data_IF_040286315195
#
_entry.id   IF_040286315195
#
_cell.length_a   1.000
_cell.length_b   1.000
_cell.length_c   1.000
_cell.angle_alpha   90.00
_cell.angle_beta   90.00
_cell.angle_gamma   90.00
#
_symmetry.space_group_name_H-M   'P 1'
#
loop_
_entity.id
_entity.type
_entity.pdbx_description
1 polymer ?
#
# COMPACT_ATOMS: atom_id res chain seq x y z
N UNK A 1 -0.71 24.19 15.04
CA UNK A 1 -1.84 23.10 14.82
C UNK A 1 -1.76 22.00 16.28
N UNK A 2 -2.89 21.58 16.66
CA UNK A 2 -2.73 20.61 17.67
C UNK A 2 -2.73 19.82 17.36
N UNK A 3 -1.68 19.16 18.13
CA UNK A 3 -1.51 17.34 18.12
C UNK A 3 -2.89 16.61 18.47
N UNK A 4 -3.94 17.31 18.84
CA UNK A 4 -5.17 16.62 18.79
C UNK A 4 -5.58 16.05 17.60
N UNK A 5 -5.43 17.14 16.68
CA UNK A 5 -6.11 17.09 15.07
C UNK A 5 -5.40 16.72 14.54
N UNK A 6 -3.79 16.50 14.64
CA UNK A 6 -3.51 15.54 13.74
C UNK A 6 -3.40 14.03 13.85
N UNK A 7 -3.37 13.96 14.81
CA UNK A 7 -4.22 12.83 15.34
C UNK A 7 -5.34 12.25 14.87
N UNK A 8 -6.16 12.44 14.86
CA UNK A 8 -7.80 12.61 14.79
C UNK A 8 -7.97 12.66 13.02
N UNK A 9 -6.96 13.74 12.21
CA UNK A 9 -6.70 13.55 10.59
C UNK A 9 -6.37 12.41 10.38
N UNK A 10 -5.18 11.78 11.22
CA UNK A 10 -4.50 10.55 10.79
C UNK A 10 -5.24 9.31 11.00
N UNK A 11 -6.26 9.39 12.04
CA UNK A 11 -7.10 8.10 12.22
C UNK A 11 -8.50 8.53 11.41
N UNK A 12 -8.85 9.61 10.53
CA UNK A 12 -9.50 9.69 9.37
C UNK A 12 -8.90 8.99 8.40
N UNK A 13 -8.06 9.26 7.82
CA UNK A 13 -7.16 8.93 6.75
C UNK A 13 -6.73 7.27 6.81
N UNK A 14 -6.31 6.84 8.00
CA UNK A 14 -6.36 5.39 8.09
C UNK A 14 -7.76 4.74 7.85
N UNK A 15 -8.81 4.78 8.37
CA UNK A 15 -9.71 4.00 8.20
C UNK A 15 -10.31 4.61 6.41
N UNK A 16 -9.86 5.73 6.06
CA UNK A 16 -9.93 5.54 4.57
C UNK A 16 -9.47 5.19 3.76
N UNK A 17 -8.17 4.76 3.80
CA UNK A 17 -7.07 3.77 2.82
C UNK A 17 -7.60 2.26 3.40
N UNK A 18 -8.35 1.81 5.15
CA UNK A 18 -8.70 0.45 5.12
C UNK A 18 -9.99 0.68 4.23
N UNK A 19 -10.88 1.52 4.08
CA UNK A 19 -12.16 1.33 2.97
C UNK A 19 -11.84 1.12 1.47
N UNK A 20 -10.58 1.78 1.20
CA UNK A 20 -10.26 1.44 0.15
C UNK A 20 -9.50 0.44 -0.26
N UNK A 21 -8.53 -0.14 0.55
CA UNK A 21 -8.01 -1.30 0.22
C UNK A 21 -9.02 -2.52 0.36
N UNK A 22 -10.30 -2.71 1.10
CA UNK A 22 -11.19 -3.78 0.97
C UNK A 22 -12.06 -3.62 -0.11
N UNK A 23 -11.83 -2.45 -0.81
CA UNK A 23 -13.25 -2.25 -1.90
C UNK A 23 -12.13 -2.78 -2.94
N UNK A 24 -10.83 -2.36 -2.71
CA UNK A 24 -9.81 -2.95 -3.99
C UNK A 24 -9.53 -4.46 -4.09
N UNK A 25 -9.79 -4.81 -3.04
CA UNK A 25 -9.20 -6.51 -2.76
C UNK A 25 -10.43 -7.21 -3.48
N UNK A 26 -11.66 -6.73 -2.39
CA UNK A 26 -13.27 -7.34 -3.47
C UNK A 26 -13.29 -6.89 -4.77
N UNK A 27 -12.82 -6.12 -5.61
CA UNK A 27 -12.63 -6.50 -6.96
C UNK A 27 -11.69 -6.48 -7.70
N UNK A 28 -10.34 -6.98 -7.02
CA UNK A 28 -9.63 -7.99 -7.79
C UNK A 28 -10.06 -9.46 -7.73
N UNK A 29 -10.59 -9.55 -6.16
CA UNK A 29 -11.59 -10.91 -6.11
C UNK A 29 -12.01 -11.68 -7.57
N UNK A 30 -12.93 -10.81 -7.59
CA UNK A 30 -13.84 -10.94 -9.16
C UNK A 30 -12.63 -10.55 -10.55
N UNK A 31 -12.30 -10.41 -10.39
CA UNK A 31 -11.09 -10.06 -12.00
C UNK A 31 -10.47 -11.02 -12.11
N UNK A 32 -10.60 -11.81 -13.90
CA UNK A 32 -10.35 -13.15 -14.55
C UNK A 32 -8.44 -13.25 -13.77
N UNK A 33 -8.20 -14.36 -14.01
CA UNK A 33 -6.52 -15.08 -13.38
C UNK A 33 -5.83 -14.35 -14.36
N UNK A 34 -4.74 -14.39 -14.46
CA UNK A 34 -3.50 -13.68 -15.55
C UNK A 34 -3.24 -12.49 -15.26
N UNK A 35 -2.42 -11.80 -16.18
CA UNK A 35 -1.87 -10.17 -15.97
C UNK A 35 -1.49 -10.17 -17.56
N UNK A 36 -1.17 -8.69 -17.80
CA UNK A 36 -1.20 -8.14 -19.17
C UNK A 36 0.24 -7.44 -19.07
N UNK A 37 1.33 -7.74 -20.38
CA UNK A 37 2.45 -7.04 -20.21
C UNK A 37 2.33 -6.67 -22.00
N UNK A 38 3.30 -5.47 -22.25
CA UNK A 38 3.20 -4.68 -23.07
C UNK A 38 4.99 -5.38 -23.70
N UNK A 39 5.24 -5.58 -24.72
CA UNK A 39 6.66 -5.88 -25.53
C UNK A 39 6.30 -5.19 -26.18
N UNK A 40 7.58 -4.33 -26.92
CA UNK A 40 8.22 -3.81 -27.93
C UNK A 40 8.60 -5.36 -29.41
N UNK A 41 7.90 -4.94 -30.30
CA UNK A 41 8.12 -5.71 -31.37
C UNK A 41 8.14 -5.15 -32.61
N UNK A 42 9.12 -5.37 -33.53
CA UNK A 42 9.72 -4.39 -34.58
C UNK A 42 9.33 -2.93 -34.82
N UNK A 43 9.81 -2.22 -33.75
CA UNK A 43 9.21 -1.12 -33.58
C UNK A 43 8.07 -0.50 -32.94
N UNK A 44 7.10 -1.37 -32.49
CA UNK A 44 5.58 -1.79 -32.45
C UNK A 44 5.43 -2.51 -30.89
N UNK A 45 4.71 -1.54 -29.95
CA UNK A 45 4.06 -2.02 -28.62
C UNK A 45 3.26 -2.49 -28.94
N UNK A 46 3.14 -4.32 -28.47
CA UNK A 46 2.47 -5.17 -28.60
C UNK A 46 2.00 -5.66 -27.15
N UNK A 47 0.53 -5.74 -27.20
CA UNK A 47 0.34 -6.24 -25.57
C UNK A 47 -0.12 -7.93 -25.40
N UNK A 48 0.16 -8.60 -24.63
CA UNK A 48 0.29 -9.83 -24.17
C UNK A 48 -0.44 -10.27 -23.13
N UNK A 49 -1.11 -11.21 -22.89
CA UNK A 49 -1.58 -11.63 -21.89
C UNK A 49 -0.65 -12.99 -21.29
N UNK A 50 -0.96 -13.05 -20.07
CA UNK A 50 -0.25 -14.06 -19.18
C UNK A 50 -1.56 -15.14 -18.60
N UNK A 51 -1.83 -16.18 -18.89
CA UNK A 51 -2.64 -16.84 -17.99
C UNK A 51 -2.30 -17.14 -17.24
N UNK A 52 -2.59 -17.23 -15.49
CA UNK A 52 -2.15 -17.71 -14.10
C UNK A 52 -2.23 -19.67 -14.39
N UNK A 53 -2.75 -20.19 -15.44
CA UNK A 53 -3.52 -21.53 -15.72
C UNK A 53 -2.17 -22.65 -15.63
N UNK A 54 -1.10 -22.39 -14.79
CA UNK A 54 -0.06 -22.87 -14.98
C UNK A 54 0.87 -23.72 -15.99
N UNK A 55 0.47 -22.89 -17.31
CA UNK A 55 1.19 -23.41 -18.85
C UNK A 55 1.95 -22.52 -18.80
N UNK A 56 2.00 -21.14 -18.04
CA UNK A 56 3.08 -20.16 -18.53
C UNK A 56 2.57 -19.24 -20.43
N UNK A 57 1.71 -20.17 -20.95
CA UNK A 57 1.48 -19.32 -21.89
C UNK A 57 0.67 -17.93 -22.76
N UNK A 58 1.61 -17.30 -23.43
CA UNK A 58 1.28 -16.08 -23.33
C UNK A 58 0.85 -15.88 -24.86
N UNK A 59 -0.61 -15.05 -24.81
CA UNK A 59 -1.60 -14.85 -25.86
C UNK A 59 -1.28 -13.39 -26.30
N UNK A 60 -0.81 -13.32 -27.39
CA UNK A 60 -1.47 -11.95 -27.87
C UNK A 60 -2.71 -11.12 -27.88
N UNK A 61 -3.32 -9.91 -27.44
CA UNK A 61 -4.29 -9.11 -27.61
C UNK A 61 -4.01 -8.02 -29.02
N UNK A 62 -5.00 -8.33 -29.69
CA UNK A 62 -4.67 -7.10 -30.73
C UNK A 62 -5.74 -6.50 -30.20
N UNK A 63 -6.42 -5.47 -31.44
CA UNK A 63 -7.19 -4.37 -31.20
C UNK A 63 -8.71 -4.91 -30.87
N UNK A 64 -8.96 -5.83 -31.47
CA UNK A 64 -10.35 -6.78 -31.48
C UNK A 64 -10.58 -7.19 -29.56
N UNK A 65 -9.28 -7.29 -28.93
CA UNK A 65 -9.73 -7.84 -27.18
C UNK A 65 -9.56 -6.24 -27.01
N UNK A 66 -10.69 -5.32 -26.93
CA UNK A 66 -10.28 -4.05 -26.34
C UNK A 66 -10.63 -3.66 -24.68
N UNK A 67 -11.84 -4.57 -24.57
CA UNK A 67 -12.71 -5.18 -23.72
C UNK A 67 -11.59 -6.18 -22.39
N UNK A 68 -11.30 -6.82 -23.13
CA UNK A 68 -10.30 -8.01 -22.28
C UNK A 68 -8.58 -7.13 -21.28
N UNK A 69 -8.23 -6.35 -22.76
CA UNK A 69 -7.37 -5.35 -22.14
C UNK A 69 -7.39 -4.28 -21.16
N UNK A 70 -8.85 -3.66 -21.54
CA UNK A 70 -9.42 -2.58 -20.29
C UNK A 70 -9.12 -3.73 -18.85
N UNK A 71 -9.58 -4.97 -19.04
CA UNK A 71 -9.95 -5.72 -17.63
C UNK A 71 -8.80 -5.68 -17.04
N UNK A 72 -7.88 -6.51 -17.90
CA UNK A 72 -6.27 -6.91 -17.46
C UNK A 72 -5.65 -5.59 -17.07
N UNK A 73 -5.39 -4.29 -17.54
CA UNK A 73 -5.21 -2.85 -17.53
C UNK A 73 -5.57 -2.76 -15.65
N UNK A 74 -6.99 -2.41 -16.08
CA UNK A 74 -7.73 -1.96 -14.74
C UNK A 74 -7.21 -3.10 -13.33
N UNK A 75 -7.29 -4.12 -13.80
CA UNK A 75 -6.61 -5.66 -13.06
C UNK A 75 -5.47 -4.75 -12.08
N UNK A 76 -4.31 -4.19 -13.22
CA UNK A 76 -2.70 -4.29 -12.91
C UNK A 76 -3.07 -2.98 -12.04
N UNK A 77 -3.29 -1.88 -12.71
CA UNK A 77 -3.84 -0.51 -11.97
C UNK A 77 -4.05 -0.72 -10.22
N UNK A 78 -5.46 -1.44 -10.05
CA UNK A 78 -5.58 -1.65 -8.58
C UNK A 78 -4.76 -2.68 -7.83
N UNK A 79 -4.01 -3.17 -8.47
CA UNK A 79 -2.60 -4.37 -7.96
C UNK A 79 -1.58 -3.07 -7.31
N UNK A 80 -1.63 -1.95 -8.12
CA UNK A 80 -0.31 -1.14 -8.04
C UNK A 80 -1.15 0.03 -6.95
N UNK A 81 -2.36 0.28 -6.97
CA UNK A 81 -2.92 0.93 -5.96
C UNK A 81 -3.02 0.57 -4.79
N UNK A 82 -3.15 -0.55 -4.49
CA UNK A 82 -3.19 -1.40 -3.06
C UNK A 82 -2.20 -1.61 -2.71
N UNK A 83 -0.98 -2.00 -3.23
CA UNK A 83 -0.15 -1.81 -2.78
C UNK A 83 0.79 -0.55 -2.19
N UNK A 84 0.01 0.61 -2.94
CA UNK A 84 0.59 1.67 -2.32
C UNK A 84 -0.23 2.53 -1.00
N UNK A 85 -1.70 1.77 -1.14
CA UNK A 85 -2.66 2.05 -0.10
C UNK A 85 -2.07 1.52 1.19
N UNK A 86 -1.51 -0.02 0.68
CA UNK A 86 -0.84 -0.74 2.05
C UNK A 86 0.34 0.17 2.71
N UNK A 87 1.07 0.68 2.00
CA UNK A 87 2.35 1.00 2.14
C UNK A 87 2.04 2.28 3.30
N UNK A 88 1.18 3.83 2.57
CA UNK A 88 0.53 4.91 3.09
C UNK A 88 0.03 4.00 4.63
N UNK A 89 -1.06 2.86 4.51
CA UNK A 89 -1.57 2.71 5.94
C UNK A 89 -0.73 2.57 6.56
N UNK A 90 0.65 1.82 6.58
CA UNK A 90 0.89 1.40 7.31
C UNK A 90 2.12 2.03 7.73
N UNK A 91 2.38 3.38 6.63
CA UNK A 91 2.98 4.70 7.38
C UNK A 91 2.29 5.51 8.59
N UNK A 92 0.77 5.33 8.21
CA UNK A 92 -0.29 5.57 9.41
C UNK A 92 -0.21 6.03 10.51
N UNK A 93 -0.31 4.43 10.32
CA UNK A 93 -0.08 3.26 11.83
C UNK A 93 1.43 3.66 12.54
N UNK A 94 2.39 3.94 11.90
CA UNK A 94 3.23 3.95 12.54
C UNK A 94 3.62 5.49 13.13
N UNK A 95 3.32 6.61 12.38
CA UNK A 95 3.06 7.99 12.62
C UNK A 95 1.86 7.84 13.88
N UNK A 96 0.77 7.04 14.40
CA UNK A 96 -0.41 7.08 15.07
C UNK A 96 0.80 6.50 16.42
N UNK A 97 1.74 5.39 16.14
CA UNK A 97 2.18 4.97 17.21
C UNK A 97 3.25 6.25 17.91
N UNK A 98 3.90 6.94 17.31
CA UNK A 98 4.73 7.95 17.43
C UNK A 98 3.41 8.99 18.61
N UNK A 99 2.51 9.36 17.78
CA UNK A 99 1.83 10.55 18.28
C UNK A 99 0.75 10.35 19.65
N UNK A 100 0.34 8.88 19.91
CA UNK A 100 -1.00 8.35 20.53
C UNK A 100 0.56 8.04 21.91
N UNK A 101 0.54 8.72 22.74
CA UNK A 101 1.24 8.89 24.07
C UNK A 101 0.64 7.68 24.89
N UNK A 102 1.55 6.49 24.46
CA UNK A 102 1.84 5.66 25.75
C UNK A 102 3.46 4.97 25.66
N UNK A 103 4.38 5.79 25.13
CA UNK A 103 5.72 6.19 25.85
C UNK A 103 5.41 6.40 27.50
N UNK A 104 5.56 5.17 27.75
CA UNK A 104 5.77 5.27 29.31
C UNK A 104 7.15 5.78 29.74
N UNK A 105 7.24 6.98 30.09
CA UNK A 105 8.50 8.16 30.14
C UNK A 105 9.46 6.80 30.57
N UNK A 106 9.02 6.10 31.86
CA UNK A 106 9.65 5.00 32.02
C UNK A 106 10.75 3.99 30.96
N UNK A 107 9.72 3.65 29.98
CA UNK A 107 10.59 2.96 29.27
C UNK A 107 11.30 3.79 27.87
N UNK A 108 11.15 4.86 28.23
CA UNK A 108 12.01 6.14 27.48
C UNK A 108 13.49 5.83 27.88
N UNK A 109 13.31 6.37 29.17
CA UNK A 109 14.31 6.31 30.21
C UNK A 109 15.19 4.88 30.41
N UNK A 110 14.77 3.61 30.69
CA UNK A 110 15.00 2.79 30.36
C UNK A 110 15.59 2.20 28.88
N UNK A 111 15.74 2.43 28.14
CA UNK A 111 15.95 2.09 27.11
C UNK A 111 16.82 3.51 25.87
N UNK A 112 17.73 4.25 27.33
CA UNK A 112 18.68 5.43 26.81
C UNK A 112 20.13 4.85 27.46
N UNK A 113 21.33 4.80 26.89
CA UNK A 113 22.41 4.81 26.85
C UNK A 113 22.78 5.03 28.29
N UNK A 114 23.60 4.04 29.38
CA UNK A 114 23.82 4.47 30.52
C UNK A 114 24.36 5.82 30.64
N UNK A 115 25.19 6.20 29.74
CA UNK A 115 25.63 7.39 30.16
C UNK A 115 24.93 8.51 29.86
N UNK A 116 23.91 8.51 29.71
CA UNK A 116 22.93 9.68 29.29
C UNK A 116 21.58 10.30 30.19
N UNK A 117 21.59 8.51 30.99
CA UNK A 117 20.62 8.79 32.37
C UNK A 117 20.99 9.98 33.57
N UNK A 118 22.35 10.31 33.46
CA UNK A 118 22.86 11.15 34.97
C UNK A 118 22.28 12.46 34.51
N UNK A 119 21.96 12.47 33.17
CA UNK A 119 21.83 14.20 32.75
C UNK A 119 20.23 14.97 32.58
N UNK A 120 19.35 13.36 33.00
CA UNK A 120 18.27 13.95 32.87
C UNK A 120 17.47 13.92 34.70
N UNK A 121 17.64 15.18 34.77
CA UNK A 121 16.66 15.58 35.86
C UNK A 121 15.59 15.78 36.21
N UNK A 122 14.60 14.65 37.18
CA UNK A 122 13.30 14.97 36.50
C UNK A 122 12.79 16.53 37.41
N UNK A 123 12.65 17.54 37.46
CA UNK A 123 12.36 19.14 37.33
C UNK A 123 11.35 18.87 38.59
N UNK A 124 11.48 18.79 39.64
CA UNK A 124 10.33 19.08 40.81
C UNK A 124 9.86 20.27 40.61
#
# INVERSE_FOLDING_TARGET
MNKEKIVLALKILKKSLESQISNTKSALGKTRKGTIYVKKEHGKSRIYVVDKSGTGKTRYLGKENKQEIQIYSQKRYNLHLLRKAEQEKDQVEKCLEILEPNADIEKVYDSMPVVLKPYITANE
#
